data_IF_916552819116
#
_entry.id   IF_916552819116
#
_cell.length_a   1.000
_cell.length_b   1.000
_cell.length_c   1.000
_cell.angle_alpha   90.00
_cell.angle_beta   90.00
_cell.angle_gamma   90.00
#
_symmetry.space_group_name_H-M   'P 1'
#
loop_
_entity.id
_entity.type
_entity.pdbx_description
1 polymer ?
#
# COMPACT_ATOMS: atom_id res chain seq x y z
N UNK A 1 3.16 -26.57 -13.07
CA UNK A 1 2.48 -25.74 -12.92
C UNK A 1 1.53 -25.41 -11.45
N UNK A 2 1.65 -24.55 -10.28
CA UNK A 2 1.35 -25.18 -9.20
C UNK A 2 0.38 -24.32 -8.79
N UNK A 3 -0.95 -25.18 -8.50
CA UNK A 3 -2.28 -25.00 -8.62
C UNK A 3 -3.03 -23.99 -6.99
N UNK A 4 -2.39 -22.30 -7.45
CA UNK A 4 -2.19 -21.43 -6.41
C UNK A 4 -3.84 -21.25 -6.26
N UNK A 5 -4.26 -21.01 -4.99
CA UNK A 5 -5.22 -20.40 -4.49
C UNK A 5 -5.20 -18.75 -4.35
N UNK A 6 -5.87 -18.19 -5.00
CA UNK A 6 -6.29 -16.90 -4.20
C UNK A 6 -6.51 -16.96 -3.05
N UNK A 7 -6.02 -16.18 -2.02
CA UNK A 7 -6.58 -16.08 -0.48
C UNK A 7 -6.35 -14.65 -0.40
N UNK A 8 -7.02 -14.39 0.66
CA UNK A 8 -7.10 -12.88 1.26
C UNK A 8 -5.67 -12.71 2.39
N UNK A 9 -5.03 -11.90 2.83
CA UNK A 9 -3.94 -11.90 3.76
C UNK A 9 -4.29 -12.39 5.13
N UNK A 10 -5.65 -12.36 5.47
CA UNK A 10 -5.99 -12.95 6.27
C UNK A 10 -6.54 -14.39 6.26
N UNK A 11 -6.37 -15.00 5.05
CA UNK A 11 -6.45 -16.50 4.66
C UNK A 11 -7.87 -16.99 4.75
N UNK A 12 -8.32 -16.01 3.82
CA UNK A 12 -10.26 -16.59 3.86
C UNK A 12 -10.06 -16.09 2.62
N UNK A 13 -11.47 -16.60 1.07
CA UNK A 13 -11.86 -16.17 0.09
C UNK A 13 -12.14 -15.07 0.12
N UNK A 14 -12.39 -14.30 0.87
CA UNK A 14 -12.91 -12.83 1.26
C UNK A 14 -12.43 -12.04 2.08
N UNK A 15 -12.23 -10.97 2.24
CA UNK A 15 -12.00 -10.23 3.08
C UNK A 15 -12.59 -10.55 4.54
N UNK A 16 -12.11 -10.36 5.49
CA UNK A 16 -12.53 -10.82 6.75
C UNK A 16 -12.99 -9.42 6.96
N UNK A 17 -14.39 -9.33 8.38
CA UNK A 17 -14.77 -8.49 9.21
C UNK A 17 -15.34 -9.59 10.31
N UNK A 18 -14.55 -8.56 11.34
CA UNK A 18 -15.13 -8.80 13.04
C UNK A 18 -15.60 -7.77 13.74
N UNK A 19 -16.48 -7.75 14.61
CA UNK A 19 -16.93 -7.09 15.63
C UNK A 19 -16.80 -7.16 17.07
N UNK A 20 -15.94 -6.70 18.03
CA UNK A 20 -15.37 -6.56 19.22
C UNK A 20 -16.57 -5.18 20.15
N UNK A 21 -17.56 -5.69 20.41
CA UNK A 21 -18.31 -4.61 21.23
C UNK A 21 -18.43 -3.33 20.33
N UNK A 22 -17.69 -2.14 20.45
CA UNK A 22 -17.70 -0.61 19.53
C UNK A 22 -16.72 -0.73 19.13
N UNK A 23 -15.90 -1.85 18.24
CA UNK A 23 -14.84 -1.75 18.03
C UNK A 23 -15.14 -2.80 16.50
N UNK A 24 -15.20 -2.32 15.08
CA UNK A 24 -14.94 -3.14 13.64
C UNK A 24 -13.19 -3.14 13.50
N UNK A 25 -12.91 -4.80 13.44
CA UNK A 25 -11.62 -5.08 12.34
C UNK A 25 -11.95 -5.45 10.92
N UNK A 26 -11.93 -4.70 9.70
CA UNK A 26 -11.88 -4.88 8.27
C UNK A 26 -10.80 -4.98 7.20
N UNK A 27 -10.81 -6.40 6.72
CA UNK A 27 -9.47 -6.50 6.15
C UNK A 27 -9.16 -5.74 4.73
N UNK A 28 -8.42 -5.01 4.08
CA UNK A 28 -8.86 -4.36 3.01
C UNK A 28 -7.70 -4.80 1.78
N UNK A 29 -9.15 -5.71 1.21
CA UNK A 29 -8.42 -6.11 0.38
C UNK A 29 -8.40 -5.47 -1.22
N UNK A 30 -8.66 -4.64 -1.18
CA UNK A 30 -8.71 -3.82 -2.14
C UNK A 30 -7.66 -2.64 -2.27
N UNK A 31 -6.51 -2.88 -0.99
CA UNK A 31 -5.35 -2.00 -1.09
C UNK A 31 -4.07 -2.26 -1.90
N UNK A 32 -3.64 -1.78 -2.66
CA UNK A 32 -2.50 -1.95 -3.40
C UNK A 32 -1.26 -0.86 -2.66
N UNK A 33 0.00 -1.80 -2.71
CA UNK A 33 0.93 -1.00 -1.89
C UNK A 33 2.53 -1.49 -2.48
N UNK A 34 3.04 -0.49 -2.77
CA UNK A 34 4.35 -0.72 -3.68
C UNK A 34 5.33 -0.02 -2.70
N UNK A 35 6.12 -1.23 -2.61
CA UNK A 35 7.58 -0.21 -1.74
C UNK A 35 8.41 0.52 -3.22
N UNK A 36 9.14 0.93 -2.33
CA UNK A 36 9.72 2.36 -3.30
C UNK A 36 10.91 2.47 -2.38
N UNK A 37 12.38 2.58 -3.06
CA UNK A 37 13.21 2.96 -2.46
C UNK A 37 14.09 3.74 -3.43
N UNK A 38 14.53 4.99 -3.28
CA UNK A 38 15.60 5.71 -3.75
C UNK A 38 16.76 5.24 -4.03
N UNK A 39 17.34 5.03 -5.54
CA UNK A 39 18.58 4.83 -5.97
C UNK A 39 19.60 5.70 -5.70
N UNK A 40 20.75 4.87 -5.13
CA UNK A 40 21.73 6.23 -4.61
C UNK A 40 22.06 7.15 -6.08
N UNK A 41 22.40 8.12 -5.37
CA UNK A 41 22.57 9.48 -6.80
C UNK A 41 21.83 9.86 -7.64
N UNK A 42 20.07 9.20 -7.36
CA UNK A 42 18.88 9.79 -8.41
C UNK A 42 18.49 10.62 -7.27
N UNK A 43 17.47 11.49 -8.23
CA UNK A 43 16.46 12.91 -7.57
C UNK A 43 15.40 11.84 -6.98
N UNK A 44 14.80 12.18 -5.83
CA UNK A 44 13.96 12.09 -5.56
C UNK A 44 12.56 11.84 -6.22
N UNK A 45 11.64 11.02 -6.32
CA UNK A 45 10.63 10.98 -7.32
C UNK A 45 9.66 11.40 -7.07
N UNK A 46 8.52 12.40 -8.15
CA UNK A 46 6.90 12.80 -7.20
C UNK A 46 6.00 11.74 -8.08
N UNK A 47 5.87 10.38 -7.54
CA UNK A 47 5.01 9.57 -7.95
C UNK A 47 3.18 10.08 -8.16
N UNK A 48 3.18 9.99 -9.67
CA UNK A 48 1.45 10.61 -9.65
C UNK A 48 1.08 12.39 -8.87
N UNK A 49 2.93 12.64 -9.38
CA UNK A 49 2.55 14.09 -8.62
C UNK A 49 2.86 14.67 -7.38
N UNK A 50 2.66 13.30 -6.53
CA UNK A 50 2.85 13.18 -4.98
C UNK A 50 4.34 13.79 -4.47
N UNK A 51 4.49 14.86 -3.53
CA UNK A 51 5.89 15.13 -2.92
C UNK A 51 5.84 13.90 -1.98
N UNK A 52 7.43 13.56 -1.56
CA UNK A 52 7.42 11.93 -0.86
C UNK A 52 7.45 12.28 0.99
N UNK A 53 6.55 12.17 1.61
CA UNK A 53 6.82 12.34 2.92
C UNK A 53 8.05 12.47 3.81
N UNK A 54 8.72 13.33 4.99
CA UNK A 54 9.32 12.75 5.38
C UNK A 54 9.43 11.80 6.65
N UNK A 55 10.08 11.69 7.51
CA UNK A 55 10.44 10.66 9.05
C UNK A 55 8.84 10.72 9.56
N UNK A 56 8.05 9.78 9.85
CA UNK A 56 7.18 10.00 10.77
C UNK A 56 6.22 10.28 9.99
N UNK A 57 6.26 10.66 8.61
CA UNK A 57 4.73 11.25 8.06
C UNK A 57 4.16 10.22 6.97
N UNK A 58 2.66 10.40 7.20
CA UNK A 58 1.81 9.93 6.14
C UNK A 58 1.43 10.86 5.47
N UNK A 59 1.08 11.07 4.00
CA UNK A 59 0.33 11.95 3.22
C UNK A 59 -0.45 11.49 2.04
N UNK A 60 -1.65 12.21 1.54
CA UNK A 60 -2.48 11.17 0.68
C UNK A 60 -3.06 12.39 -0.19
N UNK A 61 -2.88 12.02 -1.68
CA UNK A 61 -2.85 13.24 -2.41
C UNK A 61 -2.60 12.63 -4.53
N UNK A 62 -3.34 13.39 -5.33
CA UNK A 62 -3.01 12.87 -6.45
C UNK A 62 -3.77 11.58 -7.14
N UNK A 63 -4.66 11.11 -6.01
CA UNK A 63 -5.45 9.44 -5.98
C UNK A 63 -4.19 8.18 -5.32
N UNK A 64 -3.48 8.70 -4.77
CA UNK A 64 -2.40 7.92 -3.94
C UNK A 64 -1.74 8.41 -2.46
N UNK A 65 -1.66 7.78 -1.77
CA UNK A 65 -0.73 7.95 -0.44
C UNK A 65 0.09 7.29 -0.18
N UNK A 66 1.30 7.84 0.75
CA UNK A 66 2.32 7.35 0.96
C UNK A 66 2.49 7.60 2.11
N UNK A 67 3.68 6.77 2.57
CA UNK A 67 4.31 6.77 4.24
C UNK A 67 5.82 6.20 4.34
N UNK A 68 5.92 7.64 4.62
CA UNK A 68 7.58 6.97 5.56
C UNK A 68 8.24 5.65 6.15
N UNK A 69 9.11 5.29 5.39
CA UNK A 69 9.71 3.52 6.38
C UNK A 69 11.34 3.42 6.17
N UNK A 70 11.80 4.37 5.84
CA UNK A 70 13.30 4.63 5.87
C UNK A 70 13.51 5.98 5.38
N UNK A 71 15.11 6.05 5.51
CA UNK A 71 15.13 7.03 4.60
C UNK A 71 15.83 6.64 3.21
N UNK A 72 15.64 7.53 2.24
CA UNK A 72 15.15 7.07 1.04
C UNK A 72 13.97 5.87 0.79
N UNK A 73 13.19 5.86 1.31
CA UNK A 73 12.36 4.22 1.30
C UNK A 73 10.98 4.46 1.77
N UNK A 74 10.06 4.15 1.16
CA UNK A 74 8.53 4.86 0.90
C UNK A 74 7.65 3.38 0.88
N UNK A 75 6.53 3.10 1.45
CA UNK A 75 4.97 2.57 0.90
C UNK A 75 4.36 3.47 0.25
N UNK A 76 4.15 3.14 -1.07
CA UNK A 76 3.36 4.02 -1.92
C UNK A 76 1.40 2.91 -1.98
N UNK A 77 0.68 3.98 -1.03
CA UNK A 77 -0.55 2.96 -1.42
C UNK A 77 -1.72 3.99 -2.35
N UNK A 78 -2.73 2.44 -3.36
CA UNK A 78 -3.70 3.10 -4.08
C UNK A 78 -4.55 2.24 -4.04
N UNK A 79 -5.92 3.48 -3.00
CA UNK A 79 -6.82 2.16 -2.66
C UNK A 79 -8.03 1.93 -3.90
N UNK A 80 -8.19 0.72 -4.20
CA UNK A 80 -8.95 0.32 -5.11
C UNK A 80 -8.11 -0.30 -6.07
N UNK A 81 -7.31 -0.93 -6.25
CA UNK A 81 -5.68 -1.06 -6.90
C UNK A 81 -5.24 -2.66 -7.22
N UNK A 82 -5.67 -2.71 -5.71
CA UNK A 82 -4.68 -4.30 -5.36
C UNK A 82 -5.22 -5.41 -6.63
N UNK A 83 -5.84 -5.30 -7.65
CA UNK A 83 -5.86 -6.09 -8.73
C UNK A 83 -5.17 -5.48 -10.04
N UNK A 84 -4.67 -4.46 -10.08
CA UNK A 84 -3.72 -4.19 -10.95
C UNK A 84 -2.12 -4.48 -10.05
N UNK A 85 -1.42 -4.55 -11.33
CA UNK A 85 0.13 -4.79 -10.96
C UNK A 85 0.34 -3.10 -10.79
N UNK A 86 0.06 -2.89 -9.74
CA UNK A 86 0.51 -1.47 -9.24
C UNK A 86 2.21 -0.89 -9.13
N UNK A 87 2.85 -1.88 -9.20
CA UNK A 87 4.08 -1.13 -8.88
C UNK A 87 5.01 -1.40 -10.46
N UNK A 88 4.33 -1.80 -11.64
CA UNK A 88 5.18 -2.52 -12.13
C UNK A 88 5.17 -1.57 -13.61
#
# INVERSE_FOLDING_TARGET
>A
MSDLRPITALGAALPRLASFGALEIRENGGLALASMALRRGTVEPTPFGLALPGPGRWIAGQGVAALWTGLDQWMIEAEGRAELDFAA
#
